data_IF_665484887196
#
_entry.id   IF_665484887196
#
_cell.length_a   1.000
_cell.length_b   1.000
_cell.length_c   1.000
_cell.angle_alpha   90.00
_cell.angle_beta   90.00
_cell.angle_gamma   90.00
#
_symmetry.space_group_name_H-M   'P 1'
#
loop_
_entity.id
_entity.type
_entity.pdbx_description
1 polymer ?
#
# COMPACT_ATOMS: atom_id res chain seq x y z
N UNK A 1 -7.50 1.28 -23.10
CA UNK A 1 -8.91 1.50 -21.80
C UNK A 1 -9.07 2.95 -22.25
N UNK A 2 -9.96 3.75 -22.83
CA UNK A 2 -10.03 5.18 -22.88
C UNK A 2 -10.01 5.69 -21.78
N UNK A 3 -11.06 4.94 -20.42
CA UNK A 3 -11.24 6.12 -19.26
C UNK A 3 -9.67 5.94 -18.54
N UNK A 4 -9.10 5.41 -18.60
CA UNK A 4 -7.56 5.42 -18.04
C UNK A 4 -6.82 6.29 -18.73
N UNK A 5 -7.13 6.53 -20.36
CA UNK A 5 -6.21 7.56 -20.59
C UNK A 5 -6.71 9.05 -20.56
N UNK A 6 -7.89 9.35 -20.30
CA UNK A 6 -8.47 10.51 -20.17
C UNK A 6 -8.17 10.75 -18.57
N UNK A 7 -7.81 9.92 -17.72
CA UNK A 7 -7.64 10.08 -15.97
C UNK A 7 -6.24 10.75 -16.12
N UNK A 8 -5.16 10.50 -16.97
CA UNK A 8 -3.73 10.16 -17.00
C UNK A 8 -3.76 11.34 -18.37
N UNK A 9 -4.08 11.15 -19.14
CA UNK A 9 -3.52 12.28 -20.22
C UNK A 9 -4.68 13.95 -20.56
N UNK A 10 -5.36 13.42 -19.80
CA UNK A 10 -6.53 15.06 -20.25
C UNK A 10 -7.04 15.05 -18.70
N UNK A 11 -6.25 15.48 -18.10
CA UNK A 11 -7.19 15.69 -16.50
C UNK A 11 -8.03 16.77 -16.31
N UNK A 12 -7.35 17.79 -17.33
CA UNK A 12 -8.51 19.07 -17.81
C UNK A 12 -10.34 18.49 -18.30
N UNK A 13 -10.13 17.52 -19.02
CA UNK A 13 -11.21 17.37 -19.39
C UNK A 13 -12.23 16.27 -18.24
N UNK A 14 -11.60 15.50 -17.51
CA UNK A 14 -11.85 14.57 -16.33
C UNK A 14 -12.89 15.66 -15.57
N UNK A 15 -12.38 16.44 -15.16
CA UNK A 15 -12.63 17.77 -13.95
C UNK A 15 -14.00 18.38 -14.29
N UNK A 16 -14.40 18.21 -15.57
CA UNK A 16 -16.00 18.60 -16.28
C UNK A 16 -16.82 17.34 -16.47
N UNK A 17 -16.38 16.34 -15.88
CA UNK A 17 -17.13 15.24 -15.86
C UNK A 17 -17.66 14.75 -14.64
N UNK A 18 -19.17 14.73 -14.83
CA UNK A 18 -19.90 14.51 -13.77
C UNK A 18 -19.46 12.41 -13.64
N UNK A 19 -18.67 12.04 -12.64
CA UNK A 19 -18.47 10.86 -11.66
C UNK A 19 -19.71 10.27 -11.03
N UNK A 20 -20.13 9.73 -11.55
CA UNK A 20 -21.27 8.91 -10.61
C UNK A 20 -20.32 7.36 -9.99
N UNK A 21 -20.60 7.27 -8.49
CA UNK A 21 -20.07 5.84 -8.15
C UNK A 21 -21.59 5.08 -7.47
N UNK A 22 -21.87 4.28 -8.18
CA UNK A 22 -23.41 3.37 -8.04
C UNK A 22 -22.76 2.56 -6.91
N UNK A 23 -23.59 1.82 -5.92
CA UNK A 23 -23.45 0.74 -4.62
C UNK A 23 -22.48 1.03 -3.91
N UNK A 24 -21.62 2.24 -3.90
CA UNK A 24 -21.03 2.64 -2.69
C UNK A 24 -21.05 3.11 -1.38
N UNK A 25 -22.98 3.43 -1.79
CA UNK A 25 -23.79 3.23 0.15
C UNK A 25 -24.71 3.18 -0.46
N UNK A 26 -25.24 2.23 0.45
CA UNK A 26 -26.89 2.12 0.13
C UNK A 26 -28.13 2.89 0.31
N UNK A 27 -28.35 3.80 -1.49
CA UNK A 27 -28.85 4.71 -1.40
C UNK A 27 -29.14 4.98 -2.54
N UNK A 28 -30.62 5.16 -2.75
CA UNK A 28 -30.99 5.20 -4.15
C UNK A 28 -30.70 6.48 -4.54
N UNK A 29 -29.61 7.11 -4.75
CA UNK A 29 -29.43 8.62 -4.71
C UNK A 29 -27.65 7.81 -5.28
N UNK A 30 -27.09 8.17 -6.45
CA UNK A 30 -25.90 7.72 -6.93
C UNK A 30 -25.01 8.50 -6.23
N UNK A 31 -23.82 8.25 -5.35
CA UNK A 31 -22.72 9.22 -4.87
C UNK A 31 -21.68 9.79 -6.15
N UNK A 32 -21.87 11.06 -6.19
CA UNK A 32 -20.62 11.63 -7.03
C UNK A 32 -18.92 11.80 -6.73
N UNK A 33 -18.11 11.44 -7.30
CA UNK A 33 -16.89 11.62 -7.03
C UNK A 33 -16.49 12.95 -7.16
N UNK A 34 -15.93 13.68 -6.48
CA UNK A 34 -15.79 14.85 -6.91
C UNK A 34 -14.29 15.40 -7.25
N UNK A 35 -13.55 14.34 -6.65
CA UNK A 35 -11.81 14.48 -7.35
C UNK A 35 -11.08 13.44 -7.97
N UNK A 36 -12.00 12.71 -9.17
CA UNK A 36 -11.72 11.72 -9.52
C UNK A 36 -10.36 11.41 -10.25
N UNK A 37 -9.43 12.95 -10.74
CA UNK A 37 -8.11 12.95 -10.83
C UNK A 37 -7.06 12.95 -9.75
N UNK A 38 -7.51 13.31 -8.97
CA UNK A 38 -6.53 13.35 -7.71
C UNK A 38 -6.69 11.98 -7.12
N UNK A 39 -8.35 11.45 -7.04
CA UNK A 39 -8.11 9.79 -6.39
C UNK A 39 -7.49 8.66 -7.49
N UNK A 40 -7.52 9.36 -8.24
CA UNK A 40 -6.61 8.13 -9.26
C UNK A 40 -4.94 8.28 -9.16
N UNK A 41 -4.59 9.21 -9.26
CA UNK A 41 -3.10 9.37 -8.91
C UNK A 41 -3.21 9.65 -7.94
N UNK A 42 -3.56 9.59 -6.74
CA UNK A 42 -3.22 8.95 -5.41
C UNK A 42 -3.40 7.40 -5.04
N UNK A 43 -4.50 6.77 -5.71
CA UNK A 43 -4.02 5.46 -5.88
C UNK A 43 -2.84 4.93 -6.09
N UNK A 44 -2.96 5.30 -7.84
CA UNK A 44 -1.66 5.05 -8.46
C UNK A 44 -0.58 5.01 -7.76
N UNK A 45 0.12 5.94 -6.77
CA UNK A 45 0.91 6.37 -6.09
C UNK A 45 1.28 5.80 -4.95
N UNK A 46 0.10 5.20 -4.76
CA UNK A 46 -0.48 4.06 -3.24
C UNK A 46 0.40 2.69 -3.74
N UNK A 47 0.17 2.37 -4.71
CA UNK A 47 0.42 0.86 -5.30
C UNK A 47 1.93 1.04 -5.52
N UNK A 48 2.16 1.87 -6.20
CA UNK A 48 3.53 2.02 -6.45
C UNK A 48 5.01 1.98 -5.28
N UNK A 49 4.51 2.82 -4.79
CA UNK A 49 4.56 3.14 -2.87
C UNK A 49 5.03 1.54 -2.03
N UNK A 50 3.78 0.93 -2.15
CA UNK A 50 3.62 -0.31 -1.34
C UNK A 50 3.84 -1.79 -1.90
N UNK A 51 4.26 -1.10 -3.80
CA UNK A 51 4.48 -2.75 -4.36
C UNK A 51 6.00 -2.74 -4.21
N UNK A 52 6.83 -1.32 -4.37
CA UNK A 52 8.37 -1.27 -4.21
C UNK A 52 8.57 -1.66 -3.07
N UNK A 53 8.18 -0.85 -2.01
CA UNK A 53 8.26 -1.39 -0.90
C UNK A 53 8.23 -3.11 -0.55
N UNK A 54 7.13 -3.51 -0.79
CA UNK A 54 7.28 -4.75 -0.73
C UNK A 54 8.48 -5.85 -0.94
N UNK A 55 8.45 -5.23 -2.28
CA UNK A 55 9.91 -6.10 -2.98
C UNK A 55 11.00 -5.40 -2.33
N UNK A 56 11.55 -4.43 -2.22
CA UNK A 56 12.58 -3.92 -1.38
C UNK A 56 12.96 -4.63 0.02
N UNK A 57 11.72 -4.48 1.09
CA UNK A 57 12.03 -5.17 2.31
C UNK A 57 12.18 -6.75 2.20
N UNK A 58 11.24 -7.20 1.17
CA UNK A 58 11.68 -8.91 1.03
C UNK A 58 13.35 -9.10 0.61
N UNK A 59 13.58 -8.27 -0.44
CA UNK A 59 14.90 -8.55 -1.07
C UNK A 59 15.96 -8.15 0.18
N UNK A 60 15.45 -7.61 0.87
CA UNK A 60 16.80 -7.32 2.51
C UNK A 60 17.07 -8.37 3.11
N UNK A 61 15.42 -8.43 3.72
CA UNK A 61 15.07 -9.59 4.34
C UNK A 61 15.48 -11.03 4.03
N UNK A 62 15.66 -11.44 2.75
CA UNK A 62 15.64 -13.12 2.06
C UNK A 62 17.21 -13.10 1.53
N UNK A 63 17.82 -11.87 1.61
CA UNK A 63 19.33 -11.68 0.60
C UNK A 63 18.67 -11.68 -0.60
N UNK A 64 17.54 -11.74 -1.12
CA UNK A 64 17.44 -12.00 -2.98
C UNK A 64 17.83 -10.38 -3.86
N UNK A 65 18.51 -10.70 -4.37
CA UNK A 65 18.10 -9.69 -5.49
C UNK A 65 16.95 -9.19 -6.37
N UNK A 66 16.64 -8.02 -6.67
CA UNK A 66 15.42 -7.76 -7.42
C UNK A 66 15.20 -8.68 -8.70
N UNK A 67 16.34 -9.33 -9.37
CA UNK A 67 16.15 -9.57 -10.95
C UNK A 67 16.11 -11.30 -10.34
N UNK A 68 16.78 -12.06 -8.92
CA UNK A 68 16.52 -13.05 -9.00
C UNK A 68 14.94 -13.57 -8.63
N UNK A 69 14.43 -12.44 -7.71
CA UNK A 69 13.06 -12.54 -7.19
C UNK A 69 12.31 -12.50 -8.43
N UNK A 70 12.63 -11.61 -9.82
CA UNK A 70 11.83 -11.90 -11.03
C UNK A 70 12.08 -13.29 -11.61
N UNK A 71 12.92 -13.54 -11.26
CA UNK A 71 13.55 -15.08 -12.39
C UNK A 71 12.87 -16.20 -11.90
N UNK A 72 12.21 -16.05 -10.42
CA UNK A 72 11.54 -17.69 -9.86
C UNK A 72 10.28 -17.69 -10.04
N UNK A 73 9.68 -16.95 -11.45
CA UNK A 73 8.80 -17.91 -12.05
C UNK A 73 7.99 -16.54 -12.57
N UNK A 74 6.46 -17.08 -13.40
CA UNK A 74 5.76 -15.86 -13.48
C UNK A 74 4.59 -15.59 -12.39
N UNK A 75 4.74 -14.23 -12.75
CA UNK A 75 4.16 -13.20 -11.54
C UNK A 75 2.73 -12.55 -11.91
N UNK A 76 1.58 -13.62 -11.90
CA UNK A 76 0.45 -13.24 -12.56
C UNK A 76 -0.43 -12.28 -11.54
N UNK A 77 -0.90 -11.81 -11.97
CA UNK A 77 -2.05 -10.86 -10.96
C UNK A 77 -3.26 -11.52 -10.53
N UNK A 78 -3.26 -12.00 -9.59
CA UNK A 78 -4.21 -12.85 -8.72
C UNK A 78 -4.94 -12.00 -7.41
N UNK A 79 -6.27 -12.83 -7.49
CA UNK A 79 -7.10 -12.38 -6.24
C UNK A 79 -6.92 -13.02 -5.04
N UNK A 80 -6.75 -12.02 -3.78
CA UNK A 80 -6.45 -12.08 -2.52
C UNK A 80 -7.54 -12.56 -1.26
N UNK A 81 -7.59 -13.35 -1.46
CA UNK A 81 -8.71 -13.62 0.12
C UNK A 81 -8.36 -13.45 1.83
N UNK A 82 -9.14 -12.31 2.08
CA UNK A 82 -8.74 -12.23 3.68
C UNK A 82 -9.88 -13.68 4.30
N UNK A 83 -8.73 -14.50 4.88
CA UNK A 83 -9.13 -15.85 5.65
C UNK A 83 -9.13 -15.55 7.33
N UNK A 84 -9.60 -15.19 8.09
CA UNK A 84 -9.21 -14.98 9.69
C UNK A 84 -8.63 -14.18 10.12
N UNK A 85 -8.40 -12.92 9.26
CA UNK A 85 -7.26 -11.60 8.70
C UNK A 85 -6.07 -11.75 8.43
N UNK A 86 -5.52 -12.92 7.81
CA UNK A 86 -4.31 -13.11 7.08
C UNK A 86 -4.94 -12.85 5.40
N UNK A 87 -3.97 -12.40 4.23
CA UNK A 87 -4.23 -12.43 3.25
C UNK A 87 -4.06 -13.36 2.40
N UNK A 88 -4.02 -14.33 1.78
CA UNK A 88 -3.90 -15.63 1.21
C UNK A 88 -4.22 -15.39 -0.32
N UNK A 89 -3.33 -15.65 -1.41
CA UNK A 89 -3.97 -15.79 -2.51
C UNK A 89 -5.06 -16.65 -2.71
N UNK A 90 -5.95 -16.22 -3.58
CA UNK A 90 -7.62 -17.21 -4.07
C UNK A 90 -6.86 -18.83 -3.98
N UNK A 91 -5.98 -19.07 -5.01
CA UNK A 91 -5.73 -20.29 -5.89
C UNK A 91 -5.25 -21.36 -4.35
N UNK A 92 -4.73 -20.32 -3.50
CA UNK A 92 -4.29 -21.70 -2.55
C UNK A 92 -5.30 -22.12 -1.57
N UNK A 93 -6.48 -20.73 -1.09
CA UNK A 93 -7.76 -21.23 -0.65
C UNK A 93 -8.42 -22.45 -1.27
N UNK A 94 -8.42 -22.15 -2.67
CA UNK A 94 -9.15 -23.26 -3.48
C UNK A 94 -8.58 -24.68 -3.25
N UNK A 95 -7.25 -25.17 -3.49
CA UNK A 95 -6.13 -25.92 -3.06
C UNK A 95 -6.47 -26.53 -2.03
N UNK A 96 -6.61 -26.02 -0.86
CA UNK A 96 -7.13 -26.35 0.46
C UNK A 96 -8.69 -26.57 0.47
N UNK A 97 -9.18 -26.12 0.01
CA UNK A 97 -11.05 -26.36 0.24
C UNK A 97 -11.33 -27.68 -0.97
N UNK A 98 -10.38 -27.96 -1.92
CA UNK A 98 -10.10 -29.26 -2.68
C UNK A 98 -9.53 -30.49 -2.08
N UNK A 99 -8.32 -30.16 -0.99
CA UNK A 99 -7.98 -30.92 -0.51
C UNK A 99 -9.26 -31.61 0.78
N UNK A 100 -9.55 -30.55 1.56
CA UNK A 100 -10.77 -31.13 2.19
C UNK A 100 -12.08 -31.74 1.95
N UNK A 101 -12.69 -31.26 0.42
CA UNK A 101 -13.31 -32.17 -0.28
C UNK A 101 -12.89 -33.73 -0.53
N UNK A 102 -11.83 -34.12 -0.85
CA UNK A 102 -11.24 -35.38 -1.23
C UNK A 102 -10.90 -35.95 -0.37
N UNK A 103 -10.76 -35.42 1.35
CA UNK A 103 -10.33 -35.56 2.47
C UNK A 103 -8.83 -36.11 2.45
N UNK A 104 -7.97 -35.52 1.85
CA UNK A 104 -6.25 -35.33 2.24
C UNK A 104 -6.08 -34.33 3.21
N UNK A 105 -7.34 -33.61 3.02
CA UNK A 105 -7.26 -32.91 4.87
C UNK A 105 -8.15 -32.98 5.17
N UNK A 106 -8.24 -33.61 6.57
CA UNK A 106 -9.27 -34.50 7.25
C UNK A 106 -9.44 -33.91 8.66
N UNK A 107 -8.85 -32.75 9.34
CA UNK A 107 -8.97 -32.51 11.02
C UNK A 107 -8.66 -31.33 10.17
N UNK A 108 -8.68 -30.37 11.87
CA UNK A 108 -8.61 -28.94 12.32
C UNK A 108 -6.89 -28.90 12.17
N UNK A 109 -6.53 -29.92 12.29
CA UNK A 109 -4.63 -29.66 12.99
C UNK A 109 -3.76 -29.46 11.22
N UNK A 110 -4.29 -30.32 10.90
CA UNK A 110 -3.97 -30.16 9.38
C UNK A 110 -4.27 -28.85 8.78
N UNK A 111 -5.72 -28.15 8.64
CA UNK A 111 -5.62 -26.80 8.15
C UNK A 111 -5.24 -25.80 9.07
N UNK A 112 -4.84 -25.95 10.58
CA UNK A 112 -3.87 -24.89 11.13
C UNK A 112 -3.11 -24.95 10.24
N UNK A 113 -1.86 -26.17 10.76
CA UNK A 113 -0.63 -26.81 9.84
C UNK A 113 -0.48 -25.73 8.70
N UNK A 114 -1.71 -25.74 7.38
CA UNK A 114 -1.65 -25.20 6.37
C UNK A 114 -1.58 -23.50 6.56
N UNK A 115 -2.55 -23.40 7.51
CA UNK A 115 -2.08 -22.11 7.69
C UNK A 115 -0.98 -21.22 8.46
N UNK A 116 -0.44 -21.63 9.03
CA UNK A 116 1.06 -21.44 9.54
C UNK A 116 2.14 -21.76 8.50
N UNK A 117 1.87 -22.63 7.40
CA UNK A 117 3.00 -22.31 6.31
C UNK A 117 2.58 -21.07 5.35
N UNK A 118 1.02 -20.98 5.23
CA UNK A 118 0.84 -19.75 4.91
C UNK A 118 1.22 -18.25 5.35
N UNK A 119 1.20 -18.57 6.51
CA UNK A 119 2.22 -17.43 7.39
C UNK A 119 3.68 -17.02 6.95
N UNK A 120 4.06 -18.03 7.28
CA UNK A 120 5.58 -18.48 6.73
C UNK A 120 5.75 -18.14 5.55
N UNK A 121 5.16 -17.72 4.56
CA UNK A 121 5.48 -17.66 3.13
C UNK A 121 4.89 -16.38 3.03
N UNK A 122 4.06 -16.08 4.05
CA UNK A 122 3.57 -14.75 3.18
C UNK A 122 3.93 -13.24 2.78
N UNK A 123 5.72 -13.53 3.63
CA UNK A 123 6.38 -12.26 3.37
C UNK A 123 7.20 -12.34 1.85
N UNK A 124 7.44 -13.37 0.92
CA UNK A 124 7.73 -13.88 -0.23
C UNK A 124 6.01 -13.93 -1.14
N UNK A 125 5.05 -14.36 -0.92
CA UNK A 125 4.13 -14.13 -1.61
C UNK A 125 3.56 -12.67 -1.90
N UNK A 126 3.96 -11.73 -0.74
CA UNK A 126 3.87 -10.23 -0.63
C UNK A 126 4.32 -9.47 -1.59
N UNK A 127 5.65 -10.07 -2.24
CA UNK A 127 6.42 -9.44 -2.92
C UNK A 127 6.53 -9.88 -4.44
N UNK A 128 5.83 -10.93 -4.40
CA UNK A 128 5.42 -11.54 -6.01
C UNK A 128 4.08 -11.13 -6.42
N UNK A 129 3.60 -10.54 -5.05
CA UNK A 129 1.95 -9.90 -6.01
C UNK A 129 2.16 -8.51 -6.26
N UNK A 130 3.34 -7.87 -5.10
CA UNK A 130 4.06 -6.57 -5.32
C UNK A 130 5.08 -6.43 -6.94
N UNK A 131 5.37 -7.71 -7.46
CA UNK A 131 5.87 -7.66 -8.70
C UNK A 131 4.63 -7.29 -9.83
N UNK A 132 4.00 -8.40 -9.92
CA UNK A 132 2.45 -9.00 -10.50
C UNK A 132 1.60 -7.54 -10.61
N UNK A 133 1.87 -6.17 -9.34
CA UNK A 133 0.96 -4.94 -9.37
C UNK A 133 1.75 -4.31 -10.30
N UNK A 134 3.14 -3.70 -10.29
CA UNK A 134 4.28 -3.54 -10.83
C UNK A 134 4.22 -3.63 -12.15
N UNK A 135 4.22 -5.01 -12.66
CA UNK A 135 4.11 -4.95 -14.36
C UNK A 135 2.71 -4.95 -14.98
N UNK A 136 1.49 -4.99 -14.11
CA UNK A 136 0.18 -4.46 -14.83
C UNK A 136 -0.18 -3.04 -15.11
N UNK A 137 1.15 -2.20 -13.87
CA UNK A 137 0.62 -1.15 -13.77
C UNK A 137 1.48 -0.19 -15.07
N UNK A 138 2.69 -0.80 -15.26
CA UNK A 138 4.03 -0.15 -16.00
C UNK A 138 3.32 -0.43 -17.18
N UNK A 139 2.84 -1.88 -17.59
CA UNK A 139 2.93 -2.85 -18.82
C UNK A 139 4.04 -3.24 -19.10
N UNK A 140 4.95 -3.59 -18.67
CA UNK A 140 5.59 -4.36 -18.56
C UNK A 140 6.05 -5.77 -17.89
N UNK A 141 6.68 -6.78 -18.91
CA UNK A 141 6.94 -7.92 -18.24
C UNK A 141 8.69 -8.17 -17.18
N UNK A 142 9.15 -7.36 -17.04
CA UNK A 142 10.06 -7.09 -16.36
C UNK A 142 10.51 -5.55 -15.62
N UNK A 143 10.51 -5.89 -14.82
CA UNK A 143 11.44 -4.60 -14.27
C UNK A 143 13.00 -4.76 -14.23
N UNK A 144 13.89 -3.88 -15.27
CA UNK A 144 15.16 -3.57 -15.39
C UNK A 144 15.75 -2.35 -14.07
N UNK A 145 17.40 -2.47 -14.32
CA UNK A 145 18.16 -1.73 -13.20
C UNK A 145 17.71 -0.32 -13.16
N UNK A 146 17.24 0.21 -14.17
CA UNK A 146 16.72 1.70 -14.38
C UNK A 146 15.37 1.75 -14.17
N UNK A 147 14.83 1.09 -14.47
CA UNK A 147 13.16 1.47 -13.48
C UNK A 147 13.02 1.11 -12.42
N UNK A 148 13.92 -0.08 -11.94
CA UNK A 148 14.31 0.06 -10.58
C UNK A 148 14.73 1.07 -9.46
N UNK A 149 15.10 1.89 -10.66
CA UNK A 149 15.87 2.83 -9.46
C UNK A 149 14.91 3.88 -9.54
N UNK A 150 14.43 4.13 -10.61
CA UNK A 150 13.16 5.01 -10.88
C UNK A 150 12.32 4.66 -9.58
N UNK A 151 11.87 3.97 -9.84
CA UNK A 151 10.65 3.22 -8.66
C UNK A 151 11.33 3.62 -7.10
N UNK A 152 12.68 3.27 -6.81
CA UNK A 152 13.14 3.39 -5.46
C UNK A 152 13.16 5.25 -5.40
N UNK A 153 13.34 5.94 -6.08
CA UNK A 153 13.40 7.26 -5.65
C UNK A 153 11.86 7.54 -5.93
N UNK A 154 10.93 7.49 -6.53
CA UNK A 154 9.66 7.54 -6.32
C UNK A 154 8.91 7.30 -5.17
N UNK A 155 9.17 5.80 -4.23
CA UNK A 155 8.87 5.35 -3.49
C UNK A 155 9.19 6.18 -2.17
N UNK A 156 10.69 6.53 -2.78
CA UNK A 156 11.31 7.56 -1.25
C UNK A 156 10.25 8.95 -1.60
N UNK A 157 9.84 9.40 -2.86
CA UNK A 157 9.11 10.71 -2.72
C UNK A 157 7.84 10.89 -2.10
N UNK A 158 7.49 9.82 -2.44
CA UNK A 158 5.85 9.38 -1.95
C UNK A 158 5.98 9.57 -0.58
N UNK A 159 6.75 8.58 0.24
CA UNK A 159 7.53 8.59 1.25
C UNK A 159 7.38 10.19 2.60
N UNK A 160 8.21 10.77 1.96
CA UNK A 160 8.42 12.13 2.22
C UNK A 160 7.06 13.46 2.11
N UNK A 161 6.47 12.78 1.28
CA UNK A 161 4.82 13.47 0.85
C UNK A 161 4.15 13.33 2.22
N UNK A 162 4.04 11.68 2.00
CA UNK A 162 3.06 11.19 3.42
C UNK A 162 3.91 11.83 4.93
N UNK A 163 5.07 11.99 5.11
CA UNK A 163 5.27 12.68 6.50
C UNK A 163 5.15 13.95 6.02
N UNK A 164 5.15 14.60 5.15
CA UNK A 164 4.53 16.08 5.38
C UNK A 164 3.06 16.31 5.60
N UNK A 165 2.11 15.29 5.08
CA UNK A 165 0.85 15.33 5.09
C UNK A 165 0.75 15.13 6.94
N UNK A 166 1.45 13.65 7.39
CA UNK A 166 1.10 13.84 8.41
C UNK A 166 1.10 15.09 9.29
N UNK A 167 2.54 15.56 9.21
CA UNK A 167 2.72 16.61 10.17
C UNK A 167 1.82 18.10 9.75
N UNK A 168 1.45 18.17 8.36
CA UNK A 168 0.29 19.30 8.34
C UNK A 168 -0.85 19.19 9.01
N UNK A 169 -1.08 17.69 8.80
CA UNK A 169 -2.77 17.42 9.59
C UNK A 169 -2.46 17.45 11.31
N UNK A 170 -1.63 16.96 11.52
CA UNK A 170 -1.29 17.16 13.17
C UNK A 170 -1.07 18.79 13.76
N UNK A 171 -0.29 19.69 12.86
CA UNK A 171 0.23 20.91 13.08
C UNK A 171 -1.32 21.85 12.87
N UNK A 172 -2.21 21.59 12.12
CA UNK A 172 -3.42 22.09 12.25
C UNK A 172 -3.94 21.85 13.68
N UNK A 173 -3.82 20.99 14.35
CA UNK A 173 -4.94 20.81 15.79
C UNK A 173 -4.14 21.70 16.79
N UNK A 174 -2.98 21.99 16.44
CA UNK A 174 -2.14 22.70 17.52
C UNK A 174 -2.30 24.60 17.16
N UNK A 175 -2.55 24.71 15.82
CA UNK A 175 -2.46 26.17 15.39
C UNK A 175 -4.16 26.45 15.04
N UNK A 176 -5.10 25.72 15.74
CA UNK A 176 -6.44 26.34 15.19
C UNK A 176 -7.16 26.68 16.35
N UNK A 177 -7.18 27.98 15.62
CA UNK A 177 -7.91 28.84 16.65
C UNK A 177 -9.65 28.68 17.13
N UNK A 178 -10.03 27.84 16.90
CA UNK A 178 -11.48 26.93 17.42
C UNK A 178 -10.87 26.12 18.47
N UNK A 179 -9.91 25.39 18.62
CA UNK A 179 -9.50 24.48 19.28
C UNK A 179 -8.76 25.47 20.53
N UNK A 180 -7.90 26.73 20.14
CA UNK A 180 -7.59 27.32 21.05
C UNK A 180 -8.51 28.05 22.47
N UNK A 181 -9.74 27.92 21.35
CA UNK A 181 -11.47 28.61 22.83
C UNK A 181 -10.81 27.78 23.62
N UNK A 182 -11.10 26.29 23.55
CA UNK A 182 -11.61 25.31 24.37
C UNK A 182 -10.45 25.31 25.75
N UNK A 183 -9.36 25.70 25.57
CA UNK A 183 -7.96 26.00 26.43
C UNK A 183 -8.48 27.60 27.37
N UNK A 184 -8.13 27.51 28.68
CA UNK A 184 -7.97 28.82 29.53
C UNK A 184 -6.59 29.00 28.99
N UNK A 185 -5.48 28.60 28.65
CA UNK A 185 -4.16 29.12 28.29
C UNK A 185 -3.32 28.29 27.77
N UNK A 186 -2.30 28.60 27.04
CA UNK A 186 -1.00 27.76 26.35
C UNK A 186 -0.64 26.59 27.01
N UNK A 187 -0.63 26.80 28.38
CA UNK A 187 -0.04 26.11 29.84
C UNK A 187 -0.81 24.77 29.69
N UNK A 188 -2.25 25.10 29.69
CA UNK A 188 -3.24 23.66 29.76
C UNK A 188 -3.29 23.04 28.15
N UNK A 189 -3.06 23.87 26.72
CA UNK A 189 -3.08 23.54 25.87
C UNK A 189 -1.92 22.29 25.88
N UNK A 190 -0.82 22.47 26.56
CA UNK A 190 0.14 21.94 25.78
C UNK A 190 0.26 20.59 27.33
N UNK A 191 -0.36 20.81 28.38
CA UNK A 191 -0.81 19.74 28.87
C UNK A 191 -1.42 18.78 28.47
N UNK A 192 -2.76 19.23 27.78
CA UNK A 192 -3.49 18.13 27.25
C UNK A 192 -3.23 17.82 25.69
N UNK A 193 -2.89 18.28 25.11
CA UNK A 193 -2.70 18.29 23.48
C UNK A 193 -0.84 17.55 24.07
N UNK A 194 -0.03 17.38 24.54
CA UNK A 194 1.29 17.46 24.52
C UNK A 194 1.91 18.72 23.32
N UNK A 195 3.15 18.66 23.40
CA UNK A 195 3.61 19.18 22.59
C UNK A 195 3.63 18.59 21.42
N UNK A 196 3.53 19.82 20.09
CA UNK A 196 3.96 19.16 18.57
C UNK A 196 4.92 18.26 18.11
N UNK A 197 5.85 18.56 18.69
CA UNK A 197 7.12 18.10 18.58
C UNK A 197 7.34 16.94 19.18
N UNK A 198 6.27 16.30 20.05
CA UNK A 198 6.82 15.39 21.07
C UNK A 198 5.33 14.39 20.13
N UNK A 199 4.62 14.96 19.36
CA UNK A 199 3.77 14.18 18.42
C UNK A 199 3.96 12.68 18.32
N UNK A 200 3.54 11.39 18.98
CA UNK A 200 4.02 10.11 18.17
C UNK A 200 3.52 9.80 17.07
N UNK A 201 2.78 10.57 16.36
CA UNK A 201 2.41 9.82 15.07
C UNK A 201 3.92 10.94 14.02
N UNK A 202 3.78 11.97 14.57
CA UNK A 202 4.85 12.47 13.19
C UNK A 202 6.27 12.33 14.14
N UNK A 203 6.94 11.78 15.56
CA UNK A 203 8.10 10.71 15.50
C UNK A 203 7.93 9.36 14.88
N UNK A 204 6.39 8.98 14.32
CA UNK A 204 6.86 7.51 14.21
C UNK A 204 7.13 7.70 12.50
N UNK A 205 6.16 8.69 12.35
CA UNK A 205 6.37 9.02 10.71
C UNK A 205 7.87 9.05 10.05
N UNK A 206 8.57 10.03 11.00
CA UNK A 206 10.26 10.13 10.54
C UNK A 206 11.22 8.69 10.76
N UNK A 207 10.44 7.80 11.95
CA UNK A 207 10.95 6.85 12.20
C UNK A 207 10.97 5.67 11.01
N UNK A 208 9.72 5.99 10.09
CA UNK A 208 9.22 5.03 9.13
C UNK A 208 10.22 5.22 7.34
N UNK A 209 9.64 6.97 7.81
CA UNK A 209 10.85 7.16 6.45
C UNK A 209 11.87 7.19 6.64
N UNK A 210 12.69 7.03 7.76
CA UNK A 210 14.06 6.47 7.59
C UNK A 210 14.43 5.02 8.00
N UNK A 211 13.97 4.10 8.43
CA UNK A 211 13.74 2.95 8.16
C UNK A 211 13.63 2.61 6.96
N UNK A 212 12.32 3.55 5.78
CA UNK A 212 12.61 3.12 4.49
C UNK A 212 13.33 3.39 3.58
N UNK A 213 14.39 4.39 3.91
CA UNK A 213 15.30 5.21 3.35
C UNK A 213 16.13 4.14 3.25
N UNK A 214 16.73 3.74 4.62
CA UNK A 214 18.10 2.62 5.03
C UNK A 214 16.98 1.47 4.36
N UNK A 215 16.16 0.75 4.11
CA UNK A 215 16.02 -0.61 3.56
C UNK A 215 16.79 -0.33 1.62
N UNK A 216 15.73 0.75 1.51
CA UNK A 216 16.20 1.13 -0.29
C UNK A 216 17.39 1.28 -0.88
N UNK A 217 18.14 1.91 0.31
CA UNK A 217 19.90 1.76 -0.21
C UNK A 217 20.61 0.41 -0.30
N UNK A 218 19.83 -0.20 0.69
CA UNK A 218 20.38 -1.96 0.68
C UNK A 218 20.11 -3.14 -0.41
N UNK A 219 18.93 -2.23 -0.79
CA UNK A 219 18.61 -2.98 -2.04
C UNK A 219 19.68 -3.51 -3.11
N UNK A 220 19.80 -4.69 -3.72
CA UNK A 220 20.76 -5.00 -5.02
C UNK A 220 19.71 -5.50 -6.21
N UNK A 221 19.87 -4.70 -7.11
CA UNK A 221 19.05 -5.32 -8.07
C UNK A 221 19.37 -6.43 -8.78
N UNK A 222 20.83 -6.69 -8.76
CA UNK A 222 21.69 -7.92 -9.32
C UNK A 222 22.79 -8.36 -8.22
#
# INVERSE_FOLDING_TARGET
NLGKKLLTDHPELVGELEVLAPELENSNVPMRVLKVQQAYDAYDQMLRYWATWAIADHSVKSGKSVALLQDEGPHPLSQWLNVGGQLVPEERVELLLDSIKEGSVSGWDEVHQIYETWYECYEEDRAHHALAILYALLDVAYIDASLWQELTAQCGAIRVQIEEQVFKTKAKDYHNHFREITFRSTAEQEAVLGRLDENPFIAHSKVVTEALEATLSQVRYS
#
